data_IF_018297335675
#
_entry.id   IF_018297335675
#
_cell.length_a   1.000
_cell.length_b   1.000
_cell.length_c   1.000
_cell.angle_alpha   90.00
_cell.angle_beta   90.00
_cell.angle_gamma   90.00
#
_symmetry.space_group_name_H-M   'P 1'
#
loop_
_entity.id
_entity.type
_entity.pdbx_description
1 polymer ?
#
# COMPACT_ATOMS: atom_id res chain seq x y z
N UNK A 1 -22.92 -9.79 -23.48
CA UNK A 1 -22.34 -10.76 -22.16
C UNK A 1 -22.02 -9.63 -21.37
N UNK A 2 -23.15 -9.10 -20.35
CA UNK A 2 -22.49 -8.44 -19.21
C UNK A 2 -21.52 -8.31 -18.82
N UNK A 3 -20.36 -7.81 -18.62
CA UNK A 3 -19.16 -8.15 -17.36
C UNK A 3 -19.65 -6.91 -16.29
N UNK A 4 -20.29 -7.29 -15.47
CA UNK A 4 -20.13 -6.93 -13.91
C UNK A 4 -18.78 -6.40 -13.65
N UNK A 5 -18.07 -4.88 -13.45
CA UNK A 5 -17.56 -4.41 -12.67
C UNK A 5 -17.99 -4.69 -11.42
N UNK A 6 -16.92 -5.36 -10.37
CA UNK A 6 -16.84 -5.76 -8.83
C UNK A 6 -15.84 -4.43 -8.43
N UNK A 7 -16.15 -3.13 -7.89
CA UNK A 7 -15.27 -2.48 -7.26
C UNK A 7 -15.60 -3.10 -6.01
N UNK A 8 -14.43 -4.22 -4.95
CA UNK A 8 -14.97 -4.75 -3.70
C UNK A 8 -13.91 -3.54 -2.89
N UNK A 9 -14.72 -2.83 -2.50
CA UNK A 9 -13.96 -2.28 -1.40
C UNK A 9 -14.31 -2.86 0.27
N UNK A 10 -12.96 -3.58 0.36
CA UNK A 10 -13.23 -4.51 1.69
C UNK A 10 -12.56 -3.78 2.71
N UNK A 11 -13.09 -2.79 3.59
CA UNK A 11 -12.96 -2.14 4.89
C UNK A 11 -13.61 -2.24 5.17
N UNK A 12 -13.29 -3.66 5.88
CA UNK A 12 -14.71 -4.12 7.16
C UNK A 12 -13.87 -3.52 8.51
N UNK A 13 -14.64 -2.50 8.72
CA UNK A 13 -14.55 -1.59 10.22
C UNK A 13 -15.92 -2.78 11.02
N UNK A 14 -15.24 -3.76 12.04
CA UNK A 14 -16.23 -4.18 12.93
C UNK A 14 -15.82 -3.51 14.22
N UNK A 15 -16.77 -2.29 14.38
CA UNK A 15 -16.81 -1.67 15.69
C UNK A 15 -17.49 -2.78 16.61
N UNK A 16 -16.13 -3.88 17.59
CA UNK A 16 -16.47 -4.11 18.65
C UNK A 16 -16.65 -3.29 19.77
N UNK A 17 -17.96 -2.66 20.27
CA UNK A 17 -17.88 -1.98 21.51
C UNK A 17 -17.86 -2.63 22.27
N UNK A 18 -17.08 -2.75 23.25
CA UNK A 18 -16.97 -3.95 24.18
C UNK A 18 -16.65 -2.49 25.56
N UNK A 19 -18.15 -1.70 26.24
CA UNK A 19 -18.12 -0.91 27.11
C UNK A 19 -16.55 -1.94 28.40
N UNK A 20 -15.27 -0.68 28.42
CA UNK A 20 -14.54 -0.90 29.41
C UNK A 20 -14.44 0.02 30.08
N UNK A 21 -14.46 0.09 31.71
CA UNK A 21 -15.01 1.52 32.64
C UNK A 21 -13.71 2.11 32.32
N UNK A 22 -13.96 3.51 32.73
CA UNK A 22 -13.20 4.86 32.30
C UNK A 22 -12.18 4.67 33.75
N UNK A 23 -11.19 4.00 33.44
CA UNK A 23 -9.68 5.00 34.57
C UNK A 23 -9.13 6.20 34.05
N UNK A 24 -9.62 6.85 34.50
CA UNK A 24 -9.03 8.50 34.55
C UNK A 24 -7.28 8.12 35.28
N UNK A 25 -6.51 7.93 34.05
CA UNK A 25 -4.82 8.76 34.77
C UNK A 25 -4.59 9.23 33.79
N UNK A 26 -3.96 10.63 33.69
CA UNK A 26 -2.99 11.79 33.38
C UNK A 26 -2.52 11.04 31.79
N UNK A 27 -3.18 12.42 30.93
CA UNK A 27 -2.64 12.61 29.85
C UNK A 27 -1.15 12.42 29.29
N UNK A 28 -0.78 11.43 28.83
CA UNK A 28 0.75 10.72 28.60
C UNK A 28 0.96 11.48 27.62
N UNK A 29 1.61 12.42 27.03
CA UNK A 29 2.02 13.12 26.16
C UNK A 29 2.92 11.94 24.85
N UNK A 30 1.72 11.82 23.86
CA UNK A 30 2.45 10.81 23.28
C UNK A 30 3.57 10.78 22.58
N UNK A 31 4.60 10.12 23.23
CA UNK A 31 6.17 9.78 22.90
C UNK A 31 5.79 9.07 21.38
N UNK A 32 6.10 9.45 20.32
CA UNK A 32 5.80 8.65 19.36
C UNK A 32 6.92 7.83 19.12
N UNK A 33 6.05 6.20 19.62
CA UNK A 33 6.75 5.65 19.79
C UNK A 33 7.68 4.82 18.72
N UNK A 34 8.79 4.54 18.83
CA UNK A 34 9.82 4.72 18.31
C UNK A 34 10.30 3.56 18.06
N UNK A 35 10.51 2.82 17.04
CA UNK A 35 10.50 1.84 16.91
C UNK A 35 12.09 1.28 17.54
N UNK A 36 12.69 0.45 17.85
CA UNK A 36 14.42 0.47 17.72
C UNK A 36 14.11 -1.40 17.55
N UNK A 37 15.51 -1.69 17.24
CA UNK A 37 15.90 -3.58 16.95
C UNK A 37 14.61 -4.00 17.96
N UNK A 38 15.64 -3.73 19.53
CA UNK A 38 14.77 -4.61 20.60
C UNK A 38 13.27 -4.56 20.54
N UNK A 39 12.51 -3.95 20.86
CA UNK A 39 11.09 -3.47 20.80
C UNK A 39 10.44 -4.57 19.30
N UNK A 40 11.35 -4.33 17.93
CA UNK A 40 11.10 -5.15 16.61
C UNK A 40 11.21 -6.61 16.98
N UNK A 41 12.31 -7.06 17.20
CA UNK A 41 12.67 -8.40 18.51
C UNK A 41 11.52 -9.13 18.98
N UNK A 42 11.32 -7.93 20.34
CA UNK A 42 10.75 -8.78 21.31
C UNK A 42 9.36 -8.97 20.89
N UNK A 43 8.75 -7.86 19.45
CA UNK A 43 7.94 -8.22 18.87
C UNK A 43 7.63 -9.17 18.24
N UNK A 44 8.52 -9.74 17.32
CA UNK A 44 9.03 -11.06 16.53
C UNK A 44 8.82 -12.04 17.26
N UNK A 45 9.36 -12.34 18.61
CA UNK A 45 9.04 -13.39 19.83
C UNK A 45 7.57 -13.83 20.03
N UNK A 46 7.40 -12.20 20.74
CA UNK A 46 5.36 -12.47 20.41
C UNK A 46 4.68 -12.91 19.60
N UNK A 47 5.04 -12.70 17.83
CA UNK A 47 4.12 -13.69 17.36
C UNK A 47 4.92 -15.13 17.44
N UNK A 48 5.99 -15.77 17.83
CA UNK A 48 6.13 -17.06 18.24
C UNK A 48 5.40 -17.92 19.38
N UNK A 49 4.59 -17.10 20.21
CA UNK A 49 3.95 -17.33 21.51
C UNK A 49 2.64 -17.41 21.15
N UNK A 50 2.17 -18.75 21.17
CA UNK A 50 0.17 -19.34 20.92
C UNK A 50 -0.37 -18.67 22.15
N UNK A 51 0.23 -18.36 22.57
CA UNK A 51 -0.41 -17.62 24.15
C UNK A 51 -0.67 -16.34 24.04
N UNK A 52 -0.44 -15.75 23.21
CA UNK A 52 -0.56 -13.82 22.88
C UNK A 52 -1.00 -13.86 21.32
N UNK A 53 -1.43 -15.37 20.76
CA UNK A 53 -2.10 -15.11 19.29
C UNK A 53 -3.52 -14.45 19.31
N UNK A 54 -3.69 -13.70 18.14
CA UNK A 54 -5.58 -13.66 17.72
C UNK A 54 -5.92 -14.70 17.43
N UNK A 55 -6.09 -15.53 18.36
CA UNK A 55 -6.91 -17.18 17.33
C UNK A 55 -8.22 -16.35 16.72
N UNK A 56 -9.30 -15.65 17.30
CA UNK A 56 -10.51 -15.18 17.03
C UNK A 56 -10.31 -14.84 15.56
N UNK A 57 -9.12 -13.93 15.19
CA UNK A 57 -9.00 -13.10 14.10
C UNK A 57 -8.20 -14.93 13.56
N UNK A 58 -7.26 -14.98 13.34
CA UNK A 58 -6.67 -15.85 12.75
C UNK A 58 -7.68 -17.51 12.12
N UNK A 59 -8.59 -17.44 12.71
CA UNK A 59 -9.84 -18.37 12.61
C UNK A 59 -10.74 -17.70 11.39
N UNK A 60 -10.84 -16.49 11.51
CA UNK A 60 -11.44 -15.45 10.80
C UNK A 60 -10.65 -15.77 9.41
N UNK A 61 -9.35 -15.64 9.63
CA UNK A 61 -8.79 -15.46 8.21
C UNK A 61 -8.60 -16.70 7.39
N UNK A 62 -8.64 -18.19 8.34
CA UNK A 62 -8.95 -19.03 7.64
C UNK A 62 -10.36 -19.15 7.09
N UNK A 63 -11.10 -19.03 7.32
CA UNK A 63 -12.51 -19.32 7.03
C UNK A 63 -12.58 -17.98 5.43
N UNK A 64 -12.21 -16.73 6.08
CA UNK A 64 -11.94 -16.03 4.71
C UNK A 64 -10.99 -16.38 3.65
N UNK A 65 -10.06 -17.71 3.52
CA UNK A 65 -9.00 -17.73 2.41
C UNK A 65 -10.10 -19.29 1.99
N UNK A 66 -10.71 -19.67 2.67
CA UNK A 66 -11.44 -21.27 2.12
C UNK A 66 -12.24 -20.59 1.35
N UNK A 67 -13.22 -19.07 1.33
CA UNK A 67 -14.29 -18.21 0.64
C UNK A 67 -13.93 -18.23 -0.25
N UNK A 68 -12.70 -17.28 -0.47
CA UNK A 68 -12.02 -16.09 -1.27
C UNK A 68 -10.40 -16.84 -1.62
N UNK A 69 -9.98 -18.25 -2.25
CA UNK A 69 -8.91 -17.95 -2.08
C UNK A 69 -8.59 -17.81 -3.80
N UNK A 70 -9.34 -17.91 -4.42
CA UNK A 70 -8.93 -17.50 -6.02
C UNK A 70 -8.49 -16.18 -5.99
N UNK A 71 -9.23 -15.45 -5.07
CA UNK A 71 -9.16 -13.62 -5.09
C UNK A 71 -7.44 -13.69 -4.80
N UNK A 72 -7.40 -14.28 -3.47
CA UNK A 72 -5.79 -14.15 -2.78
C UNK A 72 -4.59 -14.81 -3.62
N UNK A 73 -5.11 -15.99 -4.50
CA UNK A 73 -4.04 -16.65 -5.13
C UNK A 73 -3.75 -16.01 -6.37
N UNK A 74 -4.96 -15.00 -7.22
CA UNK A 74 -4.33 -13.89 -8.45
C UNK A 74 -3.30 -12.59 -8.00
N UNK A 75 -2.82 -12.50 -6.67
CA UNK A 75 -2.07 -11.50 -6.30
C UNK A 75 -0.70 -12.48 -6.53
N UNK A 76 0.47 -11.34 -6.54
CA UNK A 76 1.71 -11.52 -6.53
C UNK A 76 2.29 -12.40 -5.67
N UNK A 77 1.90 -12.69 -4.21
CA UNK A 77 2.19 -13.41 -3.00
C UNK A 77 0.65 -13.83 -3.05
N UNK A 78 0.56 -15.37 -3.09
CA UNK A 78 -0.77 -16.04 -1.87
C UNK A 78 -0.49 -15.28 -0.60
N UNK A 79 -1.80 -14.81 -0.62
CA UNK A 79 -1.65 -14.42 1.17
C UNK A 79 -2.47 -15.64 1.66
N UNK A 80 -1.57 -16.78 2.48
CA UNK A 80 -2.16 -17.60 2.85
C UNK A 80 -2.27 -17.14 4.43
N UNK A 81 -3.27 -17.61 5.11
CA UNK A 81 -3.67 -17.03 6.93
C UNK A 81 -2.22 -17.70 7.80
N UNK A 82 -2.11 -16.86 8.38
CA UNK A 82 -0.92 -17.24 9.75
C UNK A 82 -1.12 -16.47 10.75
N UNK A 83 -0.86 -17.31 12.19
CA UNK A 83 -1.26 -16.63 13.18
C UNK A 83 -0.36 -15.34 13.71
N UNK A 84 -0.82 -14.44 14.61
CA UNK A 84 -0.03 -13.33 14.87
C UNK A 84 -0.25 -12.92 16.23
N UNK A 85 0.68 -12.08 17.02
CA UNK A 85 -0.17 -11.43 17.97
C UNK A 85 -0.87 -10.28 18.36
N UNK A 86 -1.90 -10.45 19.21
CA UNK A 86 -2.74 -9.40 19.22
C UNK A 86 -2.47 -7.83 18.85
N UNK A 87 -2.90 -7.33 18.38
CA UNK A 87 -2.31 -5.61 17.83
C UNK A 87 -3.82 -4.84 17.58
N UNK A 88 -2.96 -3.65 17.52
CA UNK A 88 -3.63 -2.02 17.31
C UNK A 88 -3.24 -1.45 16.20
N UNK A 89 -3.48 -1.46 15.16
CA UNK A 89 -3.56 -1.11 13.48
C UNK A 89 -4.51 -1.05 12.95
N UNK A 90 -4.02 0.14 12.22
CA UNK A 90 -5.00 0.67 10.93
C UNK A 90 -3.78 1.09 9.38
N UNK A 91 -4.36 0.33 8.29
CA UNK A 91 -3.54 0.68 7.48
C UNK A 91 -4.08 1.21 6.18
N UNK A 92 -3.51 1.94 5.08
CA UNK A 92 -4.36 2.76 3.96
C UNK A 92 -3.92 2.27 2.70
N UNK A 93 -4.90 2.39 2.11
CA UNK A 93 -4.97 1.89 0.44
C UNK A 93 -5.97 2.70 -0.63
N UNK A 94 -5.28 4.16 -0.70
CA UNK A 94 -6.29 4.92 -1.68
C UNK A 94 -5.86 4.55 -2.94
N UNK A 95 -6.27 4.44 -4.10
CA UNK A 95 -6.38 4.51 -5.51
C UNK A 95 -6.18 6.12 -5.71
N UNK A 96 -5.70 5.94 -7.14
CA UNK A 96 -5.92 7.66 -7.36
C UNK A 96 -5.75 7.51 -8.91
N UNK A 97 -6.36 8.52 -9.79
CA UNK A 97 -5.73 9.13 -10.98
C UNK A 97 -5.58 10.47 -11.19
N UNK A 98 -3.83 10.62 -11.79
CA UNK A 98 -3.97 11.80 -13.02
C UNK A 98 -4.52 11.76 -14.64
N UNK A 99 -5.87 12.43 -14.52
CA UNK A 99 -5.82 12.54 -16.08
C UNK A 99 -5.46 13.63 -16.62
N UNK A 100 -4.95 13.30 -17.67
CA UNK A 100 -4.58 14.10 -18.94
C UNK A 100 -5.25 14.13 -19.91
N UNK A 101 -5.09 15.41 -21.21
CA UNK A 101 -5.54 14.97 -22.60
C UNK A 101 -5.77 13.57 -23.15
N UNK A 102 -4.66 12.88 -23.28
CA UNK A 102 -5.04 11.62 -24.10
C UNK A 102 -3.98 10.21 -23.23
N UNK A 103 -3.43 10.60 -22.09
CA UNK A 103 -2.89 9.76 -20.89
C UNK A 103 -3.52 9.79 -19.73
N UNK A 104 -3.21 8.81 -18.77
CA UNK A 104 -3.30 9.17 -17.99
C UNK A 104 -2.33 8.26 -16.52
N UNK A 105 -1.88 8.81 -15.16
CA UNK A 105 -1.74 8.11 -14.31
C UNK A 105 -2.66 7.19 -13.63
N UNK A 106 -2.59 6.02 -13.35
CA UNK A 106 -3.12 4.89 -12.12
C UNK A 106 -2.25 4.89 -11.17
N UNK A 107 -2.87 4.94 -10.21
CA UNK A 107 -1.95 4.53 -8.92
C UNK A 107 -2.28 4.38 -7.73
N UNK A 108 -1.46 4.25 -6.72
CA UNK A 108 -2.23 3.92 -5.19
C UNK A 108 -1.20 4.79 -4.50
N UNK A 109 -1.50 4.80 -3.21
CA UNK A 109 -1.05 5.65 -2.09
C UNK A 109 -1.24 4.38 -0.93
N UNK A 110 -0.20 4.30 -0.39
CA UNK A 110 -0.09 3.32 0.73
C UNK A 110 0.52 3.62 1.82
N UNK A 111 -0.45 3.54 3.08
CA UNK A 111 0.39 4.12 4.81
C UNK A 111 -0.54 3.68 5.25
N UNK A 112 -0.04 3.92 6.65
CA UNK A 112 -0.74 4.09 7.94
C UNK A 112 -1.33 5.11 8.79
N UNK A 113 -2.15 5.13 9.48
CA UNK A 113 -2.90 6.08 10.43
C UNK A 113 -2.29 6.19 11.50
N UNK A 114 -1.91 7.73 11.47
CA UNK A 114 -1.22 8.00 12.70
C UNK A 114 -1.58 7.08 14.54
N UNK A 115 -2.63 6.91 14.17
CA UNK A 115 -2.74 5.93 15.35
C UNK A 115 -4.59 5.42 14.58
N UNK A 116 -5.52 4.17 15.62
CA UNK A 116 -6.35 3.45 14.97
C UNK A 116 -7.52 4.46 15.01
N UNK A 117 -7.70 5.55 15.60
CA UNK A 117 -8.59 6.79 15.71
C UNK A 117 -8.46 7.98 15.02
N UNK A 118 -6.97 7.83 14.09
CA UNK A 118 -6.30 8.95 13.51
C UNK A 118 -7.22 9.21 12.34
N UNK A 119 -7.58 10.59 11.55
CA UNK A 119 -7.78 10.54 9.96
C UNK A 119 -6.49 11.05 9.42
N UNK A 120 -5.44 11.08 9.93
CA UNK A 120 -4.32 11.41 9.61
C UNK A 120 -3.47 10.02 8.73
N UNK A 121 -3.00 9.82 7.60
CA UNK A 121 -2.12 8.94 6.99
C UNK A 121 -1.30 9.44 6.93
N UNK A 122 -0.15 8.48 7.16
CA UNK A 122 1.20 8.76 6.80
C UNK A 122 1.76 7.87 5.92
N UNK A 123 1.61 8.48 4.28
CA UNK A 123 2.44 7.74 3.41
C UNK A 123 3.30 6.89 3.26
N UNK A 124 3.48 6.08 2.18
CA UNK A 124 4.86 5.12 2.78
C UNK A 124 5.25 4.70 1.19
N UNK A 125 4.34 4.65 0.59
CA UNK A 125 4.38 4.22 -0.90
C UNK A 125 3.60 5.02 -1.64
N UNK A 126 4.11 5.99 -2.55
CA UNK A 126 3.05 6.54 -4.01
C UNK A 126 3.44 5.89 -5.35
N UNK A 127 2.82 5.02 -6.25
CA UNK A 127 3.22 4.14 -6.87
C UNK A 127 2.30 5.08 -8.11
N UNK A 128 2.98 5.31 -9.28
CA UNK A 128 2.17 5.49 -10.37
C UNK A 128 2.72 4.76 -11.58
N UNK A 129 1.62 4.59 -12.34
CA UNK A 129 1.92 4.06 -13.93
C UNK A 129 1.43 4.70 -14.67
N UNK A 130 2.16 5.43 -15.94
CA UNK A 130 1.54 5.65 -17.17
C UNK A 130 0.80 5.16 -18.29
N UNK A 131 -0.50 5.22 -18.44
CA UNK A 131 -1.32 4.54 -19.84
C UNK A 131 -1.95 5.29 -20.37
N UNK A 132 -2.61 4.92 -21.96
CA UNK A 132 -3.79 5.48 -22.05
C UNK A 132 -4.82 4.94 -21.66
N UNK A 133 -4.92 3.84 -21.28
CA UNK A 133 -5.88 3.23 -21.30
C UNK A 133 -6.93 3.38 -19.61
N UNK A 134 -7.61 4.36 -20.10
CA UNK A 134 -7.96 4.72 -18.67
C UNK A 134 -9.49 3.70 -18.20
N UNK A 135 -9.41 2.51 -18.36
CA UNK A 135 -10.10 1.45 -17.95
C UNK A 135 -8.47 0.39 -17.78
N UNK A 136 -7.47 0.68 -17.02
CA UNK A 136 -6.49 0.19 -16.52
C UNK A 136 -7.25 -0.56 -15.33
N UNK A 137 -6.75 -1.68 -15.23
CA UNK A 137 -7.27 -2.65 -13.83
C UNK A 137 -6.08 -1.97 -12.89
N UNK A 138 -6.12 -1.66 -11.82
CA UNK A 138 -5.56 -1.55 -10.81
C UNK A 138 -5.88 -2.54 -9.46
N UNK A 139 -5.19 -3.42 -8.99
CA UNK A 139 -5.37 -4.15 -7.99
C UNK A 139 -4.49 -3.62 -6.91
N UNK A 140 -5.01 -3.94 -5.23
CA UNK A 140 -3.74 -3.79 -4.44
C UNK A 140 -5.01 -4.37 -2.98
N UNK A 141 -3.76 -5.20 -2.45
CA UNK A 141 -4.08 -6.05 -1.37
C UNK A 141 -3.24 -5.06 -0.38
N UNK A 142 -3.83 -4.53 1.10
CA UNK A 142 -2.73 -4.46 1.97
C UNK A 142 -3.10 -5.22 3.29
N UNK A 143 -2.05 -5.30 3.93
CA UNK A 143 -1.88 -6.48 5.13
C UNK A 143 -1.06 -5.72 6.14
N UNK A 144 -2.54 -5.41 6.99
CA UNK A 144 -1.61 -5.16 8.48
C UNK A 144 -1.47 -6.40 9.41
N UNK A 145 -1.48 -7.58 9.18
CA UNK A 145 -1.09 -8.96 9.70
C UNK A 145 0.21 -8.88 10.61
N UNK A 146 1.04 -8.26 8.92
CA UNK A 146 2.40 -8.08 9.72
C UNK A 146 3.21 -7.01 10.73
N UNK A 147 2.20 -6.36 11.71
CA UNK A 147 2.18 -5.24 12.34
C UNK A 147 3.44 -5.39 13.67
N UNK A 148 4.58 -4.84 13.48
CA UNK A 148 4.51 -2.80 13.05
C UNK A 148 4.85 -3.00 11.66
N UNK A 149 5.20 -4.30 10.59
CA UNK A 149 5.39 -3.86 8.87
C UNK A 149 4.27 -3.69 8.51
N UNK A 150 4.63 -2.51 7.51
CA UNK A 150 3.58 -2.49 6.39
C UNK A 150 3.95 -3.25 5.73
N UNK A 151 2.63 -4.37 4.98
CA UNK A 151 2.88 -4.99 4.19
C UNK A 151 1.93 -4.65 2.71
N UNK A 152 1.99 -4.26 1.42
CA UNK A 152 1.53 -4.47 0.52
C UNK A 152 1.50 -4.74 -0.85
N UNK A 153 0.73 -5.39 -1.46
CA UNK A 153 0.81 -6.50 -2.81
C UNK A 153 0.23 -5.38 -4.11
N UNK A 154 0.55 -5.98 -5.47
CA UNK A 154 -0.88 -5.58 -6.47
C UNK A 154 -0.86 -5.59 -8.00
N UNK A 155 -1.25 -5.27 -8.58
CA UNK A 155 -1.03 -5.37 -10.05
C UNK A 155 -1.54 -4.42 -10.62
N UNK A 156 -0.62 -3.57 -12.00
CA UNK A 156 -0.74 -2.69 -12.38
C UNK A 156 -1.35 -3.50 -14.04
N UNK A 157 -2.46 -3.74 -14.46
CA UNK A 157 -2.86 -4.14 -15.99
C UNK A 157 -2.37 -2.85 -17.09
N UNK A 158 -1.43 -2.99 -17.45
CA UNK A 158 -2.07 -2.09 -19.04
C UNK A 158 -1.72 -2.54 -20.26
N UNK A 159 -1.86 -1.60 -21.71
CA UNK A 159 -1.86 -2.64 -22.64
C UNK A 159 -0.61 -3.15 -23.17
N UNK A 160 -0.89 -4.24 -22.73
CA UNK A 160 -0.04 -5.29 -23.28
C UNK A 160 1.52 -5.91 -22.49
N UNK A 161 0.84 -5.13 -21.21
CA UNK A 161 2.14 -5.32 -19.97
C UNK A 161 1.20 -5.64 -19.02
N UNK A 162 1.44 -6.60 -17.71
CA UNK A 162 1.22 -6.86 -16.77
C UNK A 162 2.48 -6.13 -15.39
N UNK A 163 2.37 -5.54 -14.32
CA UNK A 163 3.22 -5.12 -13.44
C UNK A 163 2.49 -5.78 -11.98
N UNK A 164 3.29 -6.49 -11.63
CA UNK A 164 3.17 -7.18 -10.44
C UNK A 164 4.15 -6.69 -10.02
N UNK A 165 3.43 -5.97 -8.32
CA UNK A 165 4.76 -5.37 -7.23
C UNK A 165 4.10 -5.60 -5.21
N UNK A 166 5.09 -5.52 -5.12
CA UNK A 166 4.68 -6.34 -3.24
C UNK A 166 5.71 -5.39 -2.74
N UNK A 167 5.68 -4.65 -1.44
CA UNK A 167 5.92 -3.44 -0.78
C UNK A 167 6.05 -3.67 0.57
N UNK A 168 6.79 -3.52 0.96
CA UNK A 168 7.33 -3.56 2.80
C UNK A 168 7.70 -2.34 3.30
N UNK A 169 6.98 -1.70 4.49
CA UNK A 169 7.86 -0.56 5.09
C UNK A 169 7.90 -1.49 6.14
N UNK A 170 9.13 -0.85 6.88
CA UNK A 170 9.61 -1.16 8.63
C UNK A 170 9.23 -0.01 8.94
N UNK A 171 8.67 0.04 10.86
CA UNK A 171 8.86 1.23 11.49
C UNK A 171 9.92 2.11 11.59
N UNK A 172 11.28 0.95 11.40
CA UNK A 172 12.47 1.69 11.82
C UNK A 172 12.55 2.61 10.80
N UNK A 173 12.22 2.32 9.48
CA UNK A 173 12.65 3.65 8.20
C UNK A 173 13.14 2.86 7.41
N UNK A 174 12.85 1.33 7.25
CA UNK A 174 13.63 0.39 6.01
C UNK A 174 11.92 0.02 5.17
N UNK A 175 12.11 0.77 3.82
CA UNK A 175 11.28 0.48 3.00
C UNK A 175 11.56 -0.05 1.39
N UNK A 176 10.98 -1.00 1.40
CA UNK A 176 11.20 -1.40 -0.04
C UNK A 176 9.73 -1.94 -0.86
N UNK A 177 9.91 -1.42 -2.10
CA UNK A 177 9.10 -1.58 -3.57
C UNK A 177 10.20 -3.02 -4.28
N UNK A 178 9.65 -3.81 -4.98
CA UNK A 178 9.92 -4.62 -5.76
C UNK A 178 8.64 -4.99 -6.22
N UNK A 179 8.87 -4.58 -8.21
CA UNK A 179 8.15 -4.15 -9.11
C UNK A 179 9.00 -5.23 -10.15
N UNK A 180 8.16 -5.87 -11.17
CA UNK A 180 8.24 -6.60 -12.31
C UNK A 180 10.23 -7.15 -11.83
N UNK A 181 10.52 -7.74 -10.77
CA UNK A 181 12.03 -7.79 -10.02
C UNK A 181 12.69 -6.69 -10.31
N UNK A 182 12.38 -5.27 -10.22
CA UNK A 182 13.13 -4.49 -9.83
C UNK A 182 12.94 -3.63 -8.44
N UNK A 183 13.67 -4.02 -7.84
CA UNK A 183 13.66 -3.35 -6.49
C UNK A 183 14.19 -2.12 -6.12
N UNK A 184 13.54 -1.49 -5.27
CA UNK A 184 13.42 -0.11 -4.95
C UNK A 184 13.66 0.21 -3.39
N UNK A 185 14.63 1.01 -3.52
CA UNK A 185 14.92 1.33 -1.30
C UNK A 185 14.07 2.73 -1.77
N UNK A 186 13.19 2.61 -0.71
CA UNK A 186 12.52 3.87 -0.81
C UNK A 186 12.86 4.80 0.02
N UNK A 187 14.09 4.80 1.03
CA UNK A 187 14.45 6.18 1.52
C UNK A 187 14.87 7.01 0.90
N UNK A 188 15.22 6.46 -0.37
CA UNK A 188 15.60 7.59 -1.59
C UNK A 188 14.57 8.43 -2.43
N UNK A 189 12.95 8.20 -2.13
CA UNK A 189 11.94 8.67 -2.59
C UNK A 189 10.92 7.58 -2.51
N UNK A 190 9.74 7.92 -1.70
CA UNK A 190 8.59 7.14 -1.71
C UNK A 190 7.78 7.19 -2.88
N UNK A 191 8.24 8.32 -3.77
CA UNK A 191 7.10 8.08 -5.13
C UNK A 191 7.82 7.35 -6.07
N UNK A 192 7.13 6.24 -6.86
CA UNK A 192 7.64 5.75 -8.08
C UNK A 192 6.51 6.10 -9.05
N UNK A 193 7.44 6.17 -9.89
CA UNK A 193 6.29 6.67 -11.42
C UNK A 193 7.00 5.38 -12.20
N UNK A 194 6.34 4.03 -13.27
CA UNK A 194 6.64 3.59 -14.09
C UNK A 194 5.81 4.05 -15.63
N UNK A 195 7.16 3.88 -16.39
CA UNK A 195 6.59 4.47 -18.32
C UNK A 195 6.96 3.15 -18.61
N UNK A 196 5.82 2.18 -19.08
CA UNK A 196 5.58 0.73 -19.92
C UNK A 196 6.30 1.65 -21.34
N UNK A 197 6.97 0.38 -21.73
CA UNK A 197 7.39 0.81 -23.24
C UNK A 197 6.48 -0.27 -24.51
N UNK A 198 7.19 0.37 -25.19
CA UNK A 198 6.18 -0.15 -26.46
C UNK A 198 7.05 -1.83 -26.81
N UNK A 199 8.28 -1.92 -26.42
CA UNK A 199 9.02 -3.03 -26.57
C UNK A 199 8.83 -4.31 -25.52
N UNK A 200 8.03 -3.60 -24.20
CA UNK A 200 7.80 -4.61 -23.34
C UNK A 200 8.86 -3.88 -21.89
N UNK A 201 9.85 -3.20 -22.10
CA UNK A 201 10.01 -2.78 -21.16
C UNK A 201 9.36 -1.68 -20.42
N UNK A 202 10.37 -1.59 -19.26
CA UNK A 202 9.95 -0.20 -18.50
C UNK A 202 10.90 1.25 -18.04
N UNK A 203 10.30 2.37 -18.43
CA UNK A 203 11.61 3.42 -17.49
C UNK A 203 10.92 3.09 -16.03
N UNK A 204 11.62 3.96 -15.48
CA UNK A 204 10.98 4.97 -14.29
C UNK A 204 11.82 5.77 -13.45
N UNK A 205 10.74 6.56 -12.61
CA UNK A 205 11.52 7.61 -11.89
C UNK A 205 10.93 7.44 -10.62
N UNK A 206 12.19 7.45 -9.25
CA UNK A 206 12.28 7.54 -8.07
C UNK A 206 12.25 9.09 -7.75
N UNK A 207 11.29 9.40 -7.23
CA UNK A 207 11.63 10.97 -6.30
C UNK A 207 11.08 11.14 -5.26
N UNK A 208 11.48 11.99 -4.31
CA UNK A 208 11.92 12.85 -3.19
C UNK A 208 10.08 13.30 -2.81
N UNK A 209 9.50 13.97 -3.72
CA UNK A 209 8.28 14.36 -3.49
C UNK A 209 6.82 13.01 -3.31
N UNK A 210 6.53 13.11 -2.05
CA UNK A 210 5.60 12.58 -1.48
C UNK A 210 4.33 12.93 -0.95
N UNK A 211 3.10 12.52 -0.73
CA UNK A 211 1.89 13.20 -0.32
C UNK A 211 2.36 13.88 1.13
N UNK A 212 2.74 13.27 2.04
CA UNK A 212 3.38 13.88 2.96
C UNK A 212 3.83 15.21 3.27
N UNK A 213 4.55 15.61 2.05
CA UNK A 213 5.04 16.91 1.95
C UNK A 213 3.95 17.96 1.59
N UNK A 214 2.88 17.84 1.43
CA UNK A 214 1.69 18.50 0.89
C UNK A 214 0.59 18.80 1.83
N UNK A 215 -0.13 20.03 2.08
CA UNK A 215 -1.41 20.32 2.91
C UNK A 215 -2.37 19.38 2.22
N UNK A 216 -2.33 19.88 0.84
CA UNK A 216 -3.26 19.16 -0.18
C UNK A 216 -2.77 17.77 -1.23
N UNK A 217 -3.70 16.96 -1.55
CA UNK A 217 -3.64 15.66 -2.35
C UNK A 217 -3.14 16.19 -3.46
N UNK A 218 -4.20 17.43 -4.39
CA UNK A 218 -4.07 17.79 -5.54
C UNK A 218 -2.53 19.01 -5.72
N UNK A 219 -2.45 19.14 -4.66
CA UNK A 219 -0.68 19.77 -5.04
C UNK A 219 0.03 18.64 -5.00
N UNK A 220 0.12 17.98 -4.59
CA UNK A 220 1.19 16.63 -4.86
C UNK A 220 0.81 16.15 -6.11
N UNK A 221 -0.34 16.13 -6.95
CA UNK A 221 -0.34 15.82 -8.00
C UNK A 221 0.26 16.97 -9.07
N UNK A 222 -0.20 18.08 -8.99
CA UNK A 222 0.61 19.36 -9.69
C UNK A 222 2.00 19.14 -10.00
N UNK A 223 2.74 18.60 -8.65
CA UNK A 223 4.20 18.84 -8.40
C UNK A 223 4.26 17.54 -9.32
N UNK A 224 3.86 16.30 -9.60
CA UNK A 224 4.05 15.09 -10.48
C UNK A 224 3.88 16.07 -11.88
N UNK A 225 2.92 16.58 -12.07
CA UNK A 225 2.63 17.02 -13.58
C UNK A 225 3.61 17.72 -13.88
N UNK A 226 4.06 18.92 -12.84
CA UNK A 226 5.49 19.81 -13.16
C UNK A 226 6.59 19.29 -13.20
N UNK A 227 6.81 17.89 -12.78
CA UNK A 227 8.40 17.39 -12.80
C UNK A 227 9.09 17.20 -14.44
N UNK A 228 10.11 17.84 -14.69
CA UNK A 228 10.87 18.28 -16.07
C UNK A 228 11.18 16.79 -16.59
N UNK A 229 10.95 15.73 -15.71
CA UNK A 229 11.53 14.12 -16.58
C UNK A 229 10.09 13.45 -16.26
N UNK A 230 8.91 13.80 -15.59
CA UNK A 230 7.51 13.23 -16.01
C UNK A 230 6.84 14.33 -16.94
N UNK A 231 7.39 15.11 -17.48
CA UNK A 231 6.74 16.10 -18.65
C UNK A 231 7.66 15.70 -19.94
N UNK A 232 9.22 15.16 -19.69
CA UNK A 232 9.75 14.30 -21.03
C UNK A 232 9.47 13.18 -21.27
N UNK A 233 8.72 12.41 -20.77
CA UNK A 233 8.35 11.09 -20.53
C UNK A 233 7.04 11.47 -21.06
N UNK A 234 6.17 12.07 -20.95
CA UNK A 234 4.57 12.54 -21.13
C UNK A 234 4.62 12.87 -23.11
N UNK A 235 5.99 13.31 -23.33
CA UNK A 235 6.15 13.48 -25.08
C UNK A 235 6.69 12.60 -25.47
N UNK A 236 7.29 11.08 -24.79
CA UNK A 236 8.03 10.06 -25.53
C UNK A 236 6.85 9.39 -26.44
N UNK A 237 7.70 9.08 -27.55
CA UNK A 237 6.56 8.14 -28.49
C UNK A 237 6.92 6.81 -28.42
N UNK A 238 8.01 6.36 -27.89
CA UNK A 238 8.00 5.01 -26.99
C UNK A 238 7.60 4.43 -25.92
N UNK A 239 6.93 5.45 -25.11
CA UNK A 239 6.12 5.22 -24.22
C UNK A 239 4.44 4.67 -24.68
N UNK A 240 4.22 3.40 -24.20
CA UNK A 240 2.48 2.99 -24.32
C UNK A 240 1.79 4.23 -23.76
N UNK A 241 1.02 5.09 -24.68
CA UNK A 241 0.62 5.76 -24.68
C UNK A 241 -1.09 6.26 -24.88
#
# INVERSE_FOLDING_TARGET
MTKKLLIIILGILFHSCQEREKSNSVAQTAEKKKWDVEKLNNRAIQHLDTNKWDIKLFNQDIETYNKYSEIFQSYPLNKSPFPVAEYDYSVSSIPFSIEMDSTVFKGVRIGEYENPESEKIINKLTLLILTNDKGAEETTLVDSRNYPYLTAQGIFKVINNEFDWVFSASPDGFSTLLLNMKLFDLRFGETIIIYPQTDKSFLYEQIKDSPNNYGDFKDFKKSIMNNPKVKKQLMSEKNIK
#
